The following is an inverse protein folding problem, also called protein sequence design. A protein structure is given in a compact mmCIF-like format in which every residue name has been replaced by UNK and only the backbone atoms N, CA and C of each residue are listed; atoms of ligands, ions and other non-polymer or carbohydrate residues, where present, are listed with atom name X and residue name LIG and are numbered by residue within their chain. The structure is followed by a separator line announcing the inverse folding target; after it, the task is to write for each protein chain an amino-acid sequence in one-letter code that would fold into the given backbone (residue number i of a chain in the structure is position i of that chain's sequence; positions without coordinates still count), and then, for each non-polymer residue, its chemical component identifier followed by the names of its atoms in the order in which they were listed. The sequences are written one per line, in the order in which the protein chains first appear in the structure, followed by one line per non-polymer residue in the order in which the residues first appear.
data_IF_508869577766
#
_entry.id   IF_508869577766
#
_cell.length_a   1.000
_cell.length_b   1.000
_cell.length_c   1.000
_cell.angle_alpha   90.00
_cell.angle_beta   90.00
_cell.angle_gamma   90.00
#
_symmetry.space_group_name_H-M   'P 1'
#
loop_
_entity.id
_entity.type
_entity.pdbx_description
1 polymer ?
#
# COMPACT_ATOMS: atom_id res chain seq x y z
N UNK A 1 -7.61 -7.69 14.84
CA UNK A 1 -9.14 -7.09 14.78
C UNK A 1 -8.80 -6.92 13.25
N UNK A 2 -10.47 -7.33 12.65
CA UNK A 2 -10.23 -7.10 10.95
C UNK A 2 -10.56 -5.63 10.72
N UNK A 3 -9.63 -5.37 9.78
CA UNK A 3 -10.61 -4.05 9.28
C UNK A 3 -10.94 -4.24 8.44
N UNK A 4 -12.42 -3.52 8.83
CA UNK A 4 -13.77 -3.51 8.06
C UNK A 4 -13.60 -1.84 7.83
N UNK A 5 -12.83 -1.97 7.00
CA UNK A 5 -12.98 -0.03 6.09
C UNK A 5 -12.50 -0.40 4.25
N UNK A 6 -13.65 0.11 3.74
CA UNK A 6 -13.76 0.24 2.14
C UNK A 6 -12.37 1.11 1.55
N UNK A 7 -12.11 0.64 0.46
CA UNK A 7 -11.39 1.68 -0.62
C UNK A 7 -11.65 3.02 -0.59
N UNK A 8 -13.14 3.10 -0.40
CA UNK A 8 -13.15 4.53 -0.19
C UNK A 8 -12.81 5.71 1.07
N UNK A 9 -12.84 4.96 2.14
CA UNK A 9 -12.71 5.24 3.54
C UNK A 9 -11.26 5.47 3.92
N UNK A 10 -10.56 4.25 2.99
CA UNK A 10 -8.57 4.44 3.54
C UNK A 10 -8.32 5.73 2.35
N UNK A 11 -9.05 5.96 1.56
CA UNK A 11 -8.56 7.16 0.70
C UNK A 11 -8.60 8.38 0.82
N UNK A 12 -10.32 8.36 1.76
CA UNK A 12 -10.43 9.50 2.38
C UNK A 12 -9.65 9.92 3.55
N UNK A 13 -9.66 9.00 4.99
CA UNK A 13 -8.71 8.90 5.74
C UNK A 13 -7.46 9.06 6.06
N UNK A 14 -6.44 8.73 4.85
CA UNK A 14 -5.02 8.53 4.37
C UNK A 14 -5.00 9.29 3.47
N UNK A 15 -5.83 10.33 2.92
CA UNK A 15 -6.02 11.23 1.76
C UNK A 15 -5.07 11.45 0.82
N UNK A 16 -5.16 10.31 0.00
CA UNK A 16 -4.62 9.49 -1.13
C UNK A 16 -5.47 9.94 -2.30
N UNK A 17 -5.06 9.84 -3.82
CA UNK A 17 -5.77 9.94 -4.54
C UNK A 17 -6.37 8.58 -5.06
N UNK A 18 -7.53 8.69 -5.77
CA UNK A 18 -7.63 7.22 -6.71
C UNK A 18 -6.42 6.79 -7.55
N UNK A 19 -5.71 7.46 -8.12
CA UNK A 19 -4.65 7.51 -8.64
C UNK A 19 -3.80 6.85 -8.20
N UNK A 20 -3.42 6.94 -6.87
CA UNK A 20 -2.65 6.42 -5.64
C UNK A 20 -3.09 5.09 -5.23
N UNK A 21 -4.29 4.87 -5.38
CA UNK A 21 -4.80 3.61 -4.99
C UNK A 21 -4.65 2.71 -6.47
N UNK A 22 -5.00 2.94 -7.44
CA UNK A 22 -4.88 2.48 -8.69
C UNK A 22 -3.43 1.90 -8.73
N UNK A 23 -2.27 2.91 -8.34
CA UNK A 23 -0.67 2.19 -8.74
C UNK A 23 -0.90 1.39 -7.40
N UNK A 24 -1.32 1.31 -6.51
CA UNK A 24 -0.68 0.37 -5.44
C UNK A 24 -1.83 -1.07 -5.85
N UNK A 25 -2.68 -1.13 -6.14
CA UNK A 25 -3.58 -2.23 -6.36
C UNK A 25 -3.04 -3.27 -8.27
N UNK A 26 -2.16 -1.86 -8.94
CA UNK A 26 -1.29 -2.49 -9.98
C UNK A 26 0.28 -3.07 -9.51
N UNK A 27 0.08 -2.77 -8.47
CA UNK A 27 1.82 -2.95 -7.89
C UNK A 27 3.09 -2.07 -8.98
N UNK A 28 2.58 -0.74 -9.03
CA UNK A 28 2.90 0.39 -9.38
C UNK A 28 3.78 1.27 -8.68
N UNK A 29 5.13 2.11 -8.76
CA UNK A 29 5.64 3.00 -7.48
C UNK A 29 4.72 3.79 -7.05
N UNK A 30 5.23 4.09 -5.44
CA UNK A 30 4.34 5.24 -4.91
C UNK A 30 5.67 5.48 -3.61
N UNK A 31 5.10 6.64 -3.30
CA UNK A 31 6.52 7.13 -2.26
C UNK A 31 5.96 6.89 -1.11
N UNK A 32 7.22 7.00 -0.45
CA UNK A 32 7.08 6.23 1.32
C UNK A 32 6.04 7.43 2.05
N UNK A 33 5.87 8.87 1.90
CA UNK A 33 4.66 9.34 2.52
C UNK A 33 3.33 9.24 2.39
N UNK A 34 2.98 8.33 1.31
CA UNK A 34 2.06 7.72 0.76
C UNK A 34 1.56 6.57 1.78
N UNK A 35 2.76 5.41 1.78
CA UNK A 35 2.76 4.26 2.76
C UNK A 35 2.44 4.44 3.88
N UNK A 36 3.11 6.07 4.56
CA UNK A 36 3.19 6.42 6.04
C UNK A 36 1.93 6.86 6.41
N UNK A 37 1.14 7.35 5.26
CA UNK A 37 -0.37 8.10 5.70
C UNK A 37 -1.25 6.93 5.94
N UNK A 38 -1.16 5.80 5.04
CA UNK A 38 -1.74 4.54 4.99
C UNK A 38 -1.51 3.68 6.03
N UNK A 39 -0.15 3.56 7.05
CA UNK A 39 -0.06 2.82 8.21
C UNK A 39 -0.75 3.68 9.09
N UNK A 40 -0.80 4.83 9.20
CA UNK A 40 -1.70 5.80 10.13
C UNK A 40 -3.41 5.49 10.79
N UNK A 41 -3.75 5.50 9.46
CA UNK A 41 -5.17 4.34 9.14
C UNK A 41 -5.34 3.20 9.32
N UNK A 42 -4.44 2.48 8.90
CA UNK A 42 -4.26 0.85 9.29
C UNK A 42 -4.25 0.55 10.98
N UNK A 43 -3.25 1.56 11.55
CA UNK A 43 -2.67 1.53 12.79
C UNK A 43 -1.78 -0.29 12.91
N UNK A 44 -1.74 -0.26 11.83
CA UNK A 44 -0.51 -1.59 11.65
C UNK A 44 0.86 -1.12 12.03
N UNK A 45 1.60 -1.88 11.66
CA UNK A 45 3.46 -1.72 11.66
C UNK A 45 3.81 -1.29 10.17
N UNK A 46 5.11 -0.60 9.62
CA UNK A 46 5.60 -1.02 8.68
C UNK A 46 5.96 -2.27 8.05
N UNK A 47 6.41 -2.89 9.29
CA UNK A 47 6.59 -4.94 8.87
C UNK A 47 5.68 -5.42 8.70
N UNK A 48 4.26 -4.98 9.18
CA UNK A 48 2.66 -6.07 8.63
C UNK A 48 2.63 -6.15 7.43
N UNK A 49 2.96 -5.01 6.77
CA UNK A 49 2.40 -4.52 5.26
C UNK A 49 3.26 -4.88 3.94
N UNK A 50 4.53 -5.04 4.14
CA UNK A 50 6.09 -4.68 3.47
C UNK A 50 6.63 -5.81 3.49
N UNK A 51 7.35 -6.33 2.38
CA UNK A 51 8.20 -7.15 2.04
C UNK A 51 9.46 -6.85 1.46
N UNK A 52 10.57 -6.80 1.87
CA UNK A 52 11.65 -6.39 0.89
C UNK A 52 11.80 -7.48 0.58
N UNK A 53 11.79 -7.02 -1.23
CA UNK A 53 12.03 -8.31 -2.56
C UNK A 53 13.31 -8.34 -2.99
N UNK A 54 14.02 -9.01 -3.43
CA UNK A 54 15.85 -8.67 -4.49
C UNK A 54 14.79 -8.29 -5.35
N UNK A 55 15.54 -7.52 -6.22
CA UNK A 55 14.89 -6.90 -7.88
C UNK A 55 15.12 -8.09 -8.72
N UNK A 56 15.79 -9.44 -8.19
CA UNK A 56 16.48 -10.27 -9.33
C UNK A 56 15.17 -11.76 -9.13
N UNK A 57 14.57 -11.30 -7.72
CA UNK A 57 13.55 -12.23 -7.49
C UNK A 57 12.02 -11.89 -8.39
N UNK A 58 11.72 -10.47 -7.74
CA UNK A 58 10.75 -9.56 -8.14
C UNK A 58 10.59 -9.96 -9.79
N UNK A 59 11.92 -10.07 -10.51
CA UNK A 59 11.56 -10.32 -12.45
C UNK A 59 11.34 -11.85 -12.47
N UNK A 60 11.49 -12.89 -11.96
CA UNK A 60 11.22 -13.90 -12.33
C UNK A 60 9.77 -14.24 -11.45
N UNK A 61 8.69 -13.88 -10.76
CA UNK A 61 7.49 -14.07 -10.43
C UNK A 61 6.34 -13.27 -11.55
N UNK A 62 6.98 -12.65 -12.07
CA UNK A 62 6.07 -12.04 -13.39
C UNK A 62 5.90 -12.20 -14.77
N UNK A 63 7.03 -13.47 -14.98
CA UNK A 63 7.37 -14.21 -16.20
C UNK A 63 6.76 -15.22 -16.61
#
# INVERSE_FOLDING_TARGET
MLIDMTNTEIMEKSKISKSTLYKMKNSENITTNVLLRIYDVLKCDISDIVEYVKINEYKSKFK
#
